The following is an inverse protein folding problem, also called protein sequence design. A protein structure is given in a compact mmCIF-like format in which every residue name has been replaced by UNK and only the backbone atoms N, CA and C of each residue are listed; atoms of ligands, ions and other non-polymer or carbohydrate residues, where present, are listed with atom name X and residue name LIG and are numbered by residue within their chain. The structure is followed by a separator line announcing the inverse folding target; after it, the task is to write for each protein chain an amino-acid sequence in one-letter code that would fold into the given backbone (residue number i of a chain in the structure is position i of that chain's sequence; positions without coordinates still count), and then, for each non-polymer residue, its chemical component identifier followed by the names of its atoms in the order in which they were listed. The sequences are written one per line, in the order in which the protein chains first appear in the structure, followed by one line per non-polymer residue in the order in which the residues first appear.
data_IF_571962705250
#
_entry.id   IF_571962705250
#
_cell.length_a   1.000
_cell.length_b   1.000
_cell.length_c   1.000
_cell.angle_alpha   90.00
_cell.angle_beta   90.00
_cell.angle_gamma   90.00
#
_symmetry.space_group_name_H-M   'P 1'
#
loop_
_entity.id
_entity.type
_entity.pdbx_description
1 polymer ?
#
# COMPACT_ATOMS: atom_id res chain seq x y z
N UNK A 1 2.75 -0.32 -5.18
CA UNK A 1 1.93 -1.58 -3.76
C UNK A 1 1.39 -1.22 -2.68
N UNK A 2 1.93 0.00 -2.02
CA UNK A 2 1.13 0.47 -0.85
C UNK A 2 -0.33 0.87 -1.24
N UNK A 3 -0.52 1.51 -2.50
CA UNK A 3 -2.10 1.76 -2.78
C UNK A 3 -3.25 0.54 -2.81
N UNK A 4 -2.34 -0.67 -3.25
CA UNK A 4 -3.62 -1.80 -2.87
C UNK A 4 -3.99 -2.14 -1.44
N UNK A 5 -2.63 -1.65 -0.63
CA UNK A 5 -2.64 -2.07 1.04
C UNK A 5 -3.92 -0.69 0.97
N UNK A 6 -3.94 0.11 0.95
CA UNK A 6 -5.35 1.19 0.91
C UNK A 6 -6.34 0.95 0.23
N UNK A 7 -6.59 -0.01 -0.91
CA UNK A 7 -7.99 -0.75 -1.16
C UNK A 7 -7.73 -1.80 -0.58
N UNK A 8 -7.16 -2.66 -0.08
CA UNK A 8 -7.61 -3.82 1.52
C UNK A 8 -7.99 -2.88 2.17
N UNK A 9 -7.58 -1.81 3.22
CA UNK A 9 -8.21 -1.10 3.99
C UNK A 9 -9.92 -0.67 3.85
N UNK A 10 -9.71 0.01 2.53
CA UNK A 10 -11.20 0.61 2.07
C UNK A 10 -12.33 -0.57 1.60
N UNK A 11 -11.80 -1.16 1.46
CA UNK A 11 -12.30 -2.98 0.99
C UNK A 11 -12.68 -3.52 1.92
N UNK A 12 -11.86 -3.54 3.25
CA UNK A 12 -12.49 -4.83 4.51
C UNK A 12 -13.05 -3.34 5.43
N UNK A 13 -13.63 -2.37 4.99
CA UNK A 13 -14.19 -1.08 6.22
C UNK A 13 -13.16 -0.94 7.27
N UNK A 14 -12.04 -0.95 7.18
CA UNK A 14 -11.08 -0.87 8.60
C UNK A 14 -10.76 0.57 8.70
N UNK A 15 -11.43 1.66 8.23
CA UNK A 15 -10.96 2.88 8.56
C UNK A 15 -11.16 3.31 9.61
N UNK A 16 -11.88 2.81 10.17
CA UNK A 16 -11.98 3.36 11.54
C UNK A 16 -11.05 2.62 13.08
N UNK A 17 -10.61 1.01 12.71
CA UNK A 17 -9.54 0.63 13.21
C UNK A 17 -8.03 1.21 13.07
N UNK A 18 -8.17 1.30 11.43
CA UNK A 18 -6.81 2.46 10.84
C UNK A 18 -6.58 3.77 11.89
N UNK A 19 -7.87 4.28 12.12
CA UNK A 19 -7.47 5.93 12.68
C UNK A 19 -6.94 5.68 14.36
N UNK A 20 -7.39 4.28 14.79
CA UNK A 20 -7.34 3.77 16.09
C UNK A 20 -5.35 3.42 16.06
N UNK A 21 -4.81 2.88 15.38
CA UNK A 21 -3.31 2.99 15.33
C UNK A 21 -2.55 3.79 15.76
N UNK A 22 -2.94 5.39 15.98
CA UNK A 22 -2.14 6.69 16.23
C UNK A 22 -1.15 5.89 17.34
N UNK A 23 0.08 6.55 16.81
CA UNK A 23 1.05 6.11 17.18
C UNK A 23 2.41 5.12 16.76
N UNK A 24 1.86 4.47 15.36
CA UNK A 24 2.74 3.54 14.79
C UNK A 24 2.94 4.58 13.70
N UNK A 25 4.29 4.36 13.29
CA UNK A 25 4.98 5.34 12.49
C UNK A 25 4.49 4.21 11.15
N UNK A 26 4.75 5.12 9.96
CA UNK A 26 4.17 4.82 8.78
C UNK A 26 5.67 4.13 8.17
N UNK A 27 6.21 4.71 9.08
CA UNK A 27 7.67 3.44 8.43
C UNK A 27 7.97 2.41 9.22
N UNK A 28 7.63 2.22 10.20
CA UNK A 28 7.09 0.52 11.09
C UNK A 28 6.40 -0.33 10.35
N UNK A 29 5.28 0.65 10.23
CA UNK A 29 4.37 -0.27 9.27
C UNK A 29 4.94 -0.84 7.57
N UNK A 30 5.63 0.17 7.21
CA UNK A 30 6.61 -0.22 5.88
C UNK A 30 7.53 -1.59 6.21
N UNK A 31 8.28 -1.15 7.21
CA UNK A 31 9.16 -2.39 7.51
C UNK A 31 8.56 -3.60 7.45
N UNK A 32 7.28 -3.66 8.36
CA UNK A 32 6.71 -4.34 8.44
C UNK A 32 6.67 -5.35 7.48
N UNK A 33 5.99 -4.67 6.45
CA UNK A 33 5.03 -5.58 5.36
C UNK A 33 6.45 -5.70 4.28
N UNK A 34 7.42 -4.89 4.27
CA UNK A 34 8.35 -6.06 3.33
C UNK A 34 9.38 -6.47 4.08
N UNK A 35 9.62 -6.24 5.85
CA UNK A 35 10.37 -7.69 6.13
C UNK A 35 9.03 -7.91 7.33
N UNK A 36 8.63 -8.64 7.09
CA UNK A 36 7.57 -9.52 8.34
C UNK A 36 8.39 -10.03 9.12
N UNK A 37 8.32 -9.99 10.77
CA UNK A 37 8.99 -10.73 12.02
C UNK A 37 8.56 -11.88 11.45
N UNK A 38 9.99 -12.56 11.12
CA UNK A 38 10.24 -14.09 11.05
C UNK A 38 10.52 -15.07 12.36
N UNK A 39 9.30 -15.68 12.79
CA UNK A 39 9.32 -16.67 13.96
C UNK A 39 7.83 -17.41 13.78
N UNK A 40 7.99 -19.02 14.10
CA UNK A 40 6.75 -19.47 14.04
C UNK A 40 5.91 -18.74 15.52
N UNK A 41 6.26 -18.02 16.66
CA UNK A 41 5.33 -17.44 17.44
C UNK A 41 4.97 -15.83 17.35
N UNK A 42 5.66 -15.32 16.34
CA UNK A 42 4.73 -13.95 15.81
C UNK A 42 3.79 -13.87 15.19
N UNK A 43 2.33 -13.66 15.78
CA UNK A 43 1.62 -13.29 14.94
C UNK A 43 1.16 -12.41 14.19
N UNK A 44 1.82 -11.55 14.29
CA UNK A 44 1.81 -10.39 13.06
C UNK A 44 2.67 -10.42 12.00
N UNK A 45 3.66 -11.25 12.05
CA UNK A 45 4.81 -12.11 10.63
C UNK A 45 3.50 -12.90 10.22
N UNK A 46 3.04 -14.25 11.03
CA UNK A 46 2.62 -14.64 10.30
C UNK A 46 1.31 -14.60 9.44
N UNK A 47 0.16 -13.19 10.27
CA UNK A 47 -0.77 -12.62 9.47
C UNK A 47 -0.13 -11.84 8.28
N UNK A 48 0.98 -11.28 8.27
CA UNK A 48 1.31 -10.23 7.27
C UNK A 48 2.04 -11.03 5.86
N UNK A 49 2.80 -12.37 6.54
CA UNK A 49 2.98 -13.29 5.26
C UNK A 49 1.75 -14.33 4.75
N UNK A 50 0.90 -14.61 5.39
CA UNK A 50 -0.12 -15.66 4.89
C UNK A 50 -1.37 -14.68 4.38
N UNK A 51 -1.84 -13.99 4.74
CA UNK A 51 -2.63 -13.21 4.48
C UNK A 51 -2.80 -11.82 3.81
N UNK A 52 -1.97 -10.72 4.16
CA UNK A 52 -1.77 -9.41 3.84
C UNK A 52 -1.46 -9.55 2.41
N UNK A 53 -0.12 -9.80 2.52
CA UNK A 53 1.06 -9.64 1.23
C UNK A 53 0.78 -10.71 -0.07
N UNK A 54 0.03 -11.67 0.31
CA UNK A 54 -0.97 -12.29 -0.65
C UNK A 54 -2.08 -12.34 -0.88
N UNK A 55 -2.74 -11.24 -0.38
CA UNK A 55 -3.95 -10.55 -0.41
C UNK A 55 -3.54 -9.55 -1.73
N UNK A 56 -3.02 -8.42 -1.36
CA UNK A 56 -1.83 -7.59 -2.13
C UNK A 56 -1.72 -8.14 -3.79
N UNK A 57 -1.15 -9.29 -3.61
CA UNK A 57 -0.39 -9.94 -4.70
C UNK A 57 -1.34 -9.94 -5.24
N UNK A 58 -2.75 -10.51 -5.04
CA UNK A 58 -3.82 -11.30 -5.49
C UNK A 58 -4.54 -9.75 -6.20
N UNK A 59 -4.44 -9.08 -5.33
CA UNK A 59 -5.28 -7.73 -6.35
C UNK A 59 -4.79 -6.96 -6.86
N UNK A 60 -3.47 -6.85 -7.18
CA UNK A 60 -2.28 -6.60 -8.60
C UNK A 60 -2.80 -7.55 -9.51
N UNK A 61 -3.00 -8.26 -9.43
CA UNK A 61 -3.76 -9.58 -11.04
C UNK A 61 -4.89 -9.28 -11.12
N UNK A 62 -5.63 -9.00 -10.49
CA UNK A 62 -7.54 -9.00 -10.99
C UNK A 62 -7.33 -8.00 -11.23
N UNK A 63 -6.70 -6.25 -10.27
CA UNK A 63 -6.84 -5.19 -10.54
C UNK A 63 -6.19 -4.05 -10.38
N UNK A 64 -5.07 -4.35 -12.34
CA UNK A 64 -3.90 -3.41 -12.44
C UNK A 64 -4.77 -2.26 -12.54
N UNK A 65 -4.26 -1.07 -11.42
CA UNK A 65 -4.74 -0.08 -11.31
C UNK A 65 -3.31 0.78 -12.09
N UNK A 66 -4.17 1.90 -12.63
CA UNK A 66 -3.60 3.60 -13.09
C UNK A 66 -3.54 3.89 -12.55
N UNK A 67 -2.43 4.89 -11.66
CA UNK A 67 -2.89 6.04 -11.33
C UNK A 67 -3.10 7.46 -11.73
N UNK A 68 -2.89 7.70 -13.65
CA UNK A 68 -3.42 8.40 -14.73
C UNK A 68 -4.88 8.09 -14.47
N UNK A 69 -5.28 6.85 -14.16
CA UNK A 69 -6.56 6.60 -14.23
C UNK A 69 -7.73 7.55 -13.08
N UNK A 70 -6.95 7.25 -11.83
CA UNK A 70 -7.00 7.53 -10.79
C UNK A 70 -7.16 9.26 -10.07
N UNK A 71 -5.85 9.71 -10.54
CA UNK A 71 -5.75 11.05 -10.48
C UNK A 71 -5.80 11.86 -11.85
N UNK A 72 -5.87 13.39 -11.71
CA UNK A 72 -5.47 14.67 -12.83
C UNK A 72 -4.08 14.56 -13.44
N UNK A 73 -3.82 14.44 -14.30
CA UNK A 73 -2.55 14.53 -15.11
C UNK A 73 -1.65 15.82 -15.18
N UNK A 74 -2.35 16.68 -14.32
CA UNK A 74 -2.00 17.96 -13.94
C UNK A 74 -1.17 17.61 -12.69
N UNK A 75 -2.03 17.01 -11.47
CA UNK A 75 -1.55 16.40 -9.85
C UNK A 75 -0.35 15.85 -10.04
N UNK A 76 -0.65 14.84 -10.88
CA UNK A 76 0.67 13.95 -11.07
C UNK A 76 1.75 14.42 -11.93
N UNK A 77 1.65 15.19 -12.72
CA UNK A 77 2.62 16.30 -13.16
C UNK A 77 3.40 17.18 -11.88
N UNK A 78 2.28 17.63 -11.06
CA UNK A 78 3.41 18.38 -9.65
C UNK A 78 3.96 17.73 -8.98
N UNK A 79 3.22 16.14 -8.77
CA UNK A 79 4.42 15.13 -8.21
C UNK A 79 5.66 14.87 -9.00
N UNK A 80 6.36 15.30 -10.04
CA UNK A 80 6.50 14.66 -11.00
C UNK A 80 6.74 13.28 -11.31
N UNK A 81 5.62 12.71 -11.53
CA UNK A 81 4.98 11.35 -11.75
C UNK A 81 4.41 11.48 -13.28
N UNK A 82 4.96 11.77 -14.49
CA UNK A 82 4.55 12.06 -15.47
C UNK A 82 5.42 10.65 -16.43
N UNK A 83 3.68 10.20 -17.21
CA UNK A 83 3.77 8.65 -17.58
C UNK A 83 2.22 7.96 -17.04
N UNK A 84 1.92 6.75 -17.87
CA UNK A 84 1.12 6.07 -17.17
C UNK A 84 1.56 5.25 -16.24
N UNK A 85 1.23 5.75 -14.37
CA UNK A 85 1.97 4.54 -13.75
C UNK A 85 1.26 3.79 -12.95
N UNK A 86 1.81 2.60 -13.44
CA UNK A 86 1.13 1.18 -12.73
C UNK A 86 1.28 1.30 -10.91
N UNK A 87 0.18 1.58 -10.53
CA UNK A 87 0.14 1.65 -9.18
C UNK A 87 1.43 0.26 -8.04
N UNK A 88 1.77 -0.55 -9.13
CA UNK A 88 2.41 -2.18 -8.84
C UNK A 88 3.72 -1.71 -8.57
N UNK A 89 3.81 -0.25 -9.69
CA UNK A 89 5.14 0.15 -9.25
C UNK A 89 5.59 0.94 -8.05
N UNK A 90 6.45 0.40 -7.35
CA UNK A 90 7.03 0.86 -5.82
C UNK A 90 7.31 2.33 -5.61
N UNK A 91 8.42 2.49 -6.55
CA UNK A 91 9.17 3.75 -6.52
C UNK A 91 8.14 4.80 -7.14
N UNK A 92 7.20 4.25 -8.35
CA UNK A 92 6.17 5.76 -8.55
C UNK A 92 4.99 5.61 -7.05
N UNK A 93 4.67 4.52 -6.48
CA UNK A 93 3.81 4.36 -5.54
C UNK A 93 4.09 5.05 -4.48
N UNK A 94 5.60 4.93 -3.88
CA UNK A 94 6.32 6.10 -2.85
C UNK A 94 6.64 7.00 -2.91
N UNK A 95 6.45 7.36 -4.37
CA UNK A 95 6.97 8.95 -4.62
C UNK A 95 5.49 9.98 -4.68
N UNK A 96 4.61 8.81 -4.74
CA UNK A 96 2.63 9.39 -4.78
C UNK A 96 2.47 9.76 -3.05
N UNK A 97 3.19 8.67 -2.43
CA UNK A 97 3.08 8.93 -0.63
C UNK A 97 3.84 9.78 -0.44
N UNK A 98 5.16 10.14 -0.67
CA UNK A 98 6.00 11.29 -0.48
C UNK A 98 5.49 12.56 -0.47
N UNK A 99 4.95 13.12 -1.59
CA UNK A 99 4.07 13.83 -1.97
C UNK A 99 2.71 14.63 -1.45
N UNK A 100 2.44 13.60 -0.45
CA UNK A 100 0.66 13.74 0.08
C UNK A 100 1.11 13.77 1.82
#
# INVERSE_FOLDING_TARGET
GSIYVLVLIAGLDLKHEAQQLSGISSSLLVQLLRHPPSGSQDATGLVLSNKIIPAVAYLRQILPMNLTALFSSSDLASWGLNFPIDASNLEASDKFFDTI
#
